data_IF_365296227031
#
_entry.id   IF_365296227031
#
_cell.length_a   1.000
_cell.length_b   1.000
_cell.length_c   1.000
_cell.angle_alpha   90.00
_cell.angle_beta   90.00
_cell.angle_gamma   90.00
#
_symmetry.space_group_name_H-M   'P 1'
#
loop_
_entity.id
_entity.type
_entity.pdbx_description
1 polymer ?
#
# COMPACT_ATOMS: atom_id res chain seq x y z
N UNK A 1 2.72 -22.29 7.33
CA UNK A 1 3.06 -20.66 7.39
C UNK A 1 1.86 -19.70 7.34
N UNK A 2 2.14 -18.66 8.49
CA UNK A 2 0.67 -17.75 8.36
C UNK A 2 0.35 -17.30 7.12
N UNK A 3 -0.76 -17.31 6.98
CA UNK A 3 -1.26 -16.26 5.61
C UNK A 3 -1.04 -14.86 5.97
N UNK A 4 -0.71 -14.71 4.74
CA UNK A 4 -0.42 -12.88 5.25
C UNK A 4 -1.37 -12.22 3.60
N UNK A 5 -1.77 -11.07 4.98
CA UNK A 5 -3.17 -10.33 4.00
C UNK A 5 -2.59 -8.92 4.04
N UNK A 6 -2.59 -8.28 2.74
CA UNK A 6 -2.45 -7.07 2.65
C UNK A 6 -3.58 -6.50 2.17
N UNK A 7 -3.68 -4.49 2.20
CA UNK A 7 -4.66 -3.89 1.15
C UNK A 7 -4.03 -2.71 0.43
N UNK A 8 -4.33 -2.71 -0.54
CA UNK A 8 -3.69 -1.44 -1.31
C UNK A 8 -5.39 -0.32 -1.61
N UNK A 9 -4.59 1.19 -1.44
CA UNK A 9 -5.97 2.28 -1.96
C UNK A 9 -5.51 2.76 -3.34
N UNK A 10 -6.36 2.49 -4.04
CA UNK A 10 -6.53 3.39 -5.50
C UNK A 10 -7.27 4.20 -5.30
N UNK A 11 -6.03 5.67 -4.78
CA UNK A 11 -6.45 6.79 -4.70
C UNK A 11 -6.88 7.68 -6.32
N UNK A 12 -7.39 8.15 -6.27
CA UNK A 12 -7.65 9.46 -7.72
C UNK A 12 -8.16 10.22 -7.18
N UNK A 13 -7.43 11.74 -7.76
CA UNK A 13 -8.11 13.19 -8.03
C UNK A 13 -8.87 13.70 -8.77
N UNK A 14 -9.66 14.85 -8.80
CA UNK A 14 -10.21 14.71 -9.92
C UNK A 14 -9.80 15.26 -11.33
N UNK A 15 -8.41 15.40 -11.41
CA UNK A 15 -7.48 15.38 -12.49
C UNK A 15 -7.60 13.76 -13.34
N UNK A 16 -8.08 12.81 -12.33
CA UNK A 16 -7.71 11.34 -13.15
C UNK A 16 -6.29 11.21 -12.86
N UNK A 17 -5.82 12.05 -11.95
CA UNK A 17 -4.16 11.50 -11.47
C UNK A 17 -3.99 10.58 -10.03
N UNK A 18 -3.67 9.94 -10.12
CA UNK A 18 -3.47 8.93 -8.94
C UNK A 18 -1.98 9.26 -7.66
N UNK A 19 -2.47 8.84 -6.50
CA UNK A 19 -1.68 9.37 -5.61
C UNK A 19 -0.45 7.63 -5.38
N UNK A 20 0.33 8.19 -5.86
CA UNK A 20 2.05 6.98 -5.87
C UNK A 20 2.98 7.39 -4.53
N UNK A 21 2.98 6.50 -4.01
CA UNK A 21 4.18 6.42 -2.88
C UNK A 21 5.80 5.85 -3.46
N UNK A 22 7.06 6.01 -3.18
CA UNK A 22 8.26 5.92 -3.09
C UNK A 22 8.46 4.52 -2.56
N UNK A 23 7.99 3.44 -2.23
CA UNK A 23 8.16 2.72 -1.27
C UNK A 23 9.05 1.51 -2.03
N UNK A 24 9.90 1.12 -0.81
CA UNK A 24 11.06 -0.21 -0.84
C UNK A 24 11.95 -0.22 0.60
N UNK A 25 12.44 -0.88 0.88
CA UNK A 25 13.31 -0.77 1.90
C UNK A 25 14.57 -0.07 1.94
N UNK A 26 15.41 0.46 2.72
CA UNK A 26 16.91 1.00 3.07
C UNK A 26 17.74 0.43 1.96
N UNK A 27 17.61 -0.80 1.87
CA UNK A 27 18.67 -1.91 1.03
C UNK A 27 18.28 -2.28 -0.53
N UNK A 28 16.73 -1.51 -0.89
CA UNK A 28 15.95 -1.87 -1.57
C UNK A 28 16.19 -0.56 -2.95
N UNK A 29 15.95 -1.32 -4.48
CA UNK A 29 15.66 0.00 -5.22
C UNK A 29 14.23 0.31 -4.80
N UNK A 30 14.22 1.70 -4.84
CA UNK A 30 12.88 2.22 -4.29
C UNK A 30 11.94 2.17 -5.45
N UNK A 31 10.39 1.98 -5.78
CA UNK A 31 9.49 1.76 -6.75
C UNK A 31 8.29 2.75 -6.28
N UNK A 32 7.70 3.54 -7.58
CA UNK A 32 6.73 3.75 -7.39
C UNK A 32 5.31 2.53 -7.26
N UNK A 33 4.43 2.63 -6.70
CA UNK A 33 3.41 2.37 -6.19
C UNK A 33 2.13 2.59 -5.58
N UNK A 34 1.16 1.79 -5.38
CA UNK A 34 -0.09 2.61 -4.82
C UNK A 34 0.25 2.70 -3.53
N UNK A 35 -0.25 3.35 -2.41
CA UNK A 35 -0.42 3.18 -1.27
C UNK A 35 -0.87 1.62 -0.76
N UNK A 36 -0.10 1.24 -0.12
CA UNK A 36 -0.46 -0.38 0.27
C UNK A 36 0.34 -1.26 1.87
N UNK A 37 -0.03 -2.05 2.90
CA UNK A 37 0.33 -1.90 3.97
C UNK A 37 -0.35 -3.64 4.20
N UNK A 38 0.10 -4.33 5.10
CA UNK A 38 0.02 -5.52 5.97
C UNK A 38 -1.30 -5.06 6.97
N UNK A 39 -2.40 -5.86 6.92
CA UNK A 39 -3.11 -6.05 7.98
C UNK A 39 -2.37 -6.23 9.39
N UNK A 40 -2.86 -5.50 10.08
CA UNK A 40 -2.24 -5.85 11.84
C UNK A 40 -3.17 -6.41 12.59
N UNK A 41 -2.84 -6.83 13.74
CA UNK A 41 -3.47 -7.74 14.38
C UNK A 41 -4.42 -6.76 14.90
N UNK A 42 -6.28 -7.15 14.70
CA UNK A 42 -7.24 -6.72 15.75
C UNK A 42 -7.88 -5.87 14.60
N UNK A 43 -7.08 -5.24 13.16
CA UNK A 43 -7.63 -4.69 12.26
C UNK A 43 -8.59 -5.00 11.50
N UNK A 44 -9.83 -4.46 10.87
CA UNK A 44 -10.44 -4.77 9.57
C UNK A 44 -9.53 -4.33 8.76
N UNK A 45 -10.21 -4.78 7.16
CA UNK A 45 -9.43 -4.36 6.19
C UNK A 45 -9.89 -3.06 5.50
N UNK A 46 -10.40 -1.95 6.51
CA UNK A 46 -11.25 -0.92 5.90
C UNK A 46 -10.41 -0.24 6.72
N UNK A 47 -10.07 -0.88 8.00
CA UNK A 47 -8.57 0.21 8.91
C UNK A 47 -8.22 0.47 8.36
#
# INVERSE_FOLDING_TARGET
MKRWIGTAAICMNEKNEFLMVLQGKVDEEKRWTVPSGGQEEGETLED
#
